data_IF_917684067283
#
_entry.id   IF_917684067283
#
_cell.length_a   1.000
_cell.length_b   1.000
_cell.length_c   1.000
_cell.angle_alpha   90.00
_cell.angle_beta   90.00
_cell.angle_gamma   90.00
#
_symmetry.space_group_name_H-M   'P 1'
#
loop_
_entity.id
_entity.type
_entity.pdbx_description
1 polymer ?
#
# COMPACT_ATOMS: atom_id res chain seq x y z
N UNK A 1 -2.44 12.71 6.40
CA UNK A 1 -2.72 11.73 7.66
C UNK A 1 -2.54 10.24 8.17
N UNK A 2 -1.74 9.70 9.30
CA UNK A 2 -2.01 8.07 8.81
C UNK A 2 -3.11 7.69 9.09
N UNK A 3 -3.05 6.76 7.92
CA UNK A 3 -4.26 6.05 8.14
C UNK A 3 -5.09 5.19 9.02
N UNK A 4 -5.78 4.70 9.59
CA UNK A 4 -6.06 4.40 10.88
C UNK A 4 -7.35 3.03 10.56
N UNK A 5 -7.86 3.60 9.59
CA UNK A 5 -9.53 2.72 9.30
C UNK A 5 -9.04 1.39 8.52
N UNK A 6 -9.20 0.67 9.19
CA UNK A 6 -8.86 -1.29 9.28
C UNK A 6 -9.30 -1.42 7.64
N UNK A 7 -10.46 -0.98 7.02
CA UNK A 7 -10.88 -1.81 5.94
C UNK A 7 -10.47 -0.86 4.71
N UNK A 8 -9.87 0.20 4.68
CA UNK A 8 -8.71 1.41 4.02
C UNK A 8 -7.49 0.51 4.22
N UNK A 9 -7.24 0.02 5.45
CA UNK A 9 -5.60 -0.38 5.52
C UNK A 9 -5.96 -2.15 5.19
N UNK A 10 -6.45 -2.31 5.21
CA UNK A 10 -6.80 -3.86 4.28
C UNK A 10 -6.41 -3.41 2.47
N UNK A 11 -7.14 -2.67 1.81
CA UNK A 11 -6.89 -2.29 0.37
C UNK A 11 -5.60 -1.87 0.84
N UNK A 12 -5.25 -0.99 1.27
CA UNK A 12 -3.60 -0.44 1.24
C UNK A 12 -2.55 -1.52 1.32
N UNK A 13 -2.75 -2.70 2.14
CA UNK A 13 -1.58 -3.15 2.25
C UNK A 13 -2.19 -4.70 0.82
N UNK A 14 -3.37 -4.46 -0.08
CA UNK A 14 -3.12 -5.30 -0.84
C UNK A 14 -2.62 -4.49 -2.33
N UNK A 15 -2.90 -3.38 -2.06
CA UNK A 15 -2.24 -2.39 -2.97
C UNK A 15 -0.85 -2.34 -3.04
N UNK A 16 -0.35 -2.59 -1.67
CA UNK A 16 1.13 -2.65 -1.49
C UNK A 16 1.81 -3.69 -2.32
N UNK A 17 1.48 -4.89 -1.84
CA UNK A 17 1.52 -5.91 -2.66
C UNK A 17 1.78 -5.64 -4.13
N UNK A 18 0.83 -5.51 -4.86
CA UNK A 18 0.27 -5.46 -5.97
C UNK A 18 1.48 -4.62 -6.85
N UNK A 19 1.66 -3.65 -5.93
CA UNK A 19 3.13 -2.06 -6.38
C UNK A 19 4.08 -3.07 -6.40
N UNK A 20 4.41 -3.97 -5.19
CA UNK A 20 5.92 -4.47 -5.24
C UNK A 20 6.28 -5.22 -5.99
N UNK A 21 5.12 -5.93 -6.76
CA UNK A 21 5.26 -6.95 -7.68
C UNK A 21 5.15 -6.27 -9.37
N UNK A 22 4.80 -5.22 -9.20
CA UNK A 22 4.71 -4.64 -10.39
C UNK A 22 5.37 -3.76 -11.27
N UNK A 23 5.67 -2.89 -10.14
CA UNK A 23 6.90 -1.59 -10.08
C UNK A 23 7.45 -1.75 -8.95
N UNK A 24 8.78 -2.38 -9.14
CA UNK A 24 10.04 -2.61 -7.70
C UNK A 24 10.91 -1.68 -7.17
N UNK A 25 10.02 -0.64 -7.89
CA UNK A 25 10.68 0.99 -7.08
C UNK A 25 9.47 1.79 -7.23
N UNK A 26 8.50 1.70 -7.14
CA UNK A 26 7.25 2.79 -6.82
C UNK A 26 6.29 3.02 -5.62
N UNK A 27 6.76 1.19 -5.22
CA UNK A 27 6.20 1.24 -3.86
C UNK A 27 5.66 2.07 -2.56
N UNK A 28 6.91 2.90 -2.93
CA UNK A 28 7.17 3.95 -2.08
C UNK A 28 5.68 5.11 -1.87
N UNK A 29 4.83 4.88 -3.22
CA UNK A 29 3.85 5.58 -3.05
C UNK A 29 2.92 4.87 -3.74
N UNK A 30 1.64 4.52 -2.76
CA UNK A 30 0.39 3.84 -3.94
C UNK A 30 -1.25 4.82 -3.70
N UNK A 31 -1.59 4.60 -4.94
CA UNK A 31 -3.13 5.61 -5.50
C UNK A 31 -3.94 4.65 -5.42
N UNK A 32 -4.40 4.83 -4.17
CA UNK A 32 -6.07 3.89 -3.81
C UNK A 32 -6.98 4.15 -5.28
N UNK A 33 -7.55 3.01 -5.76
CA UNK A 33 -8.73 3.33 -6.70
C UNK A 33 -9.94 4.06 -6.04
N UNK A 34 -10.55 4.61 -7.12
CA UNK A 34 -11.52 5.66 -7.29
C UNK A 34 -12.40 5.02 -6.22
N UNK A 35 -12.97 5.56 -4.96
CA UNK A 35 -14.33 5.03 -4.28
C UNK A 35 -15.16 5.02 -5.11
N UNK A 36 -16.11 4.21 -5.32
CA UNK A 36 -17.49 4.11 -6.22
C UNK A 36 -18.73 4.14 -5.35
N UNK A 37 -19.14 5.02 -4.40
CA UNK A 37 -20.54 4.67 -4.06
C UNK A 37 -21.46 5.87 -4.93
N UNK A 38 -22.45 5.31 -5.60
CA UNK A 38 -23.62 5.61 -5.56
C UNK A 38 -23.59 6.73 -7.12
N UNK A 39 -24.53 6.96 -7.87
CA UNK A 39 -25.11 7.93 -9.03
C UNK A 39 -24.52 9.30 -8.60
N UNK A 40 -23.79 10.15 -9.21
CA UNK A 40 -24.20 11.10 -9.00
C UNK A 40 -22.77 11.47 -9.41
N UNK A 41 -22.77 13.32 -9.36
CA UNK A 41 -21.57 14.09 -10.51
C UNK A 41 -20.41 13.80 -9.79
N UNK A 42 -19.15 13.72 -10.07
CA UNK A 42 -18.05 13.04 -9.99
C UNK A 42 -16.96 14.28 -10.13
N UNK A 43 -16.46 14.92 -9.32
CA UNK A 43 -15.40 15.41 -8.80
C UNK A 43 -14.41 14.10 -9.38
N UNK A 44 -14.10 14.30 -10.69
CA UNK A 44 -13.12 13.06 -11.58
C UNK A 44 -11.74 13.38 -10.87
N UNK A 45 -11.34 13.92 -10.35
CA UNK A 45 -9.36 14.30 -10.24
C UNK A 45 -9.04 13.88 -9.09
N UNK A 46 -9.57 13.71 -7.87
CA UNK A 46 -9.19 13.01 -6.46
C UNK A 46 -8.73 11.63 -6.57
N UNK A 47 -7.69 11.08 -7.00
CA UNK A 47 -7.06 9.61 -6.39
C UNK A 47 -6.37 9.71 -5.10
N UNK A 48 -6.61 9.04 -4.11
CA UNK A 48 -6.21 9.19 -2.71
C UNK A 48 -4.83 8.97 -3.02
N UNK A 49 -3.50 9.65 -2.70
CA UNK A 49 -2.28 8.95 -2.88
C UNK A 49 -1.85 8.77 -1.21
N UNK A 50 -1.05 8.02 -0.74
CA UNK A 50 -0.29 7.23 0.37
C UNK A 50 0.59 7.38 -0.13
N UNK A 51 1.78 7.75 0.68
CA UNK A 51 3.23 7.72 1.37
C UNK A 51 3.42 6.56 1.89
N UNK A 52 4.42 5.34 1.41
CA UNK A 52 4.24 4.12 2.32
C UNK A 52 5.46 4.48 3.15
N UNK A 53 5.44 4.45 4.01
CA UNK A 53 6.35 4.54 5.69
C UNK A 53 6.94 3.69 6.70
N UNK A 54 8.04 2.82 6.33
CA UNK A 54 8.53 1.74 7.15
C UNK A 54 9.58 2.07 8.08
N UNK A 55 9.05 1.62 9.13
CA UNK A 55 9.86 2.26 10.39
C UNK A 55 11.25 1.84 10.45
N UNK A 56 11.12 0.43 9.93
CA UNK A 56 12.38 -0.65 10.03
C UNK A 56 13.20 -0.62 8.29
N UNK A 57 14.18 -0.34 8.42
CA UNK A 57 14.96 -0.46 7.71
C UNK A 57 15.57 -2.02 7.01
N UNK A 58 15.51 -3.26 8.03
CA UNK A 58 15.46 -4.76 7.75
C UNK A 58 14.26 -5.02 7.38
N UNK A 59 12.95 -4.46 7.31
CA UNK A 59 11.43 -4.91 6.90
C UNK A 59 11.98 -4.06 5.60
N UNK A 60 11.99 -3.24 5.11
CA UNK A 60 12.48 -2.43 3.85
C UNK A 60 13.13 -3.83 2.59
N UNK A 61 14.74 -4.33 3.01
CA UNK A 61 15.14 -5.13 2.96
C UNK A 61 14.36 -6.56 2.59
N UNK A 62 13.25 -6.95 3.72
CA UNK A 62 13.21 -8.61 3.47
C UNK A 62 11.92 -8.18 2.72
N UNK A 63 11.06 -6.97 2.09
CA UNK A 63 10.30 -7.09 1.51
C UNK A 63 10.62 -7.04 0.32
N UNK A 64 11.64 -6.17 -0.39
CA UNK A 64 12.41 -6.44 -1.50
C UNK A 64 12.83 -7.97 -1.76
N UNK A 65 13.54 -8.41 -0.50
CA UNK A 65 14.26 -10.03 -1.05
C UNK A 65 12.81 -10.58 -1.18
N UNK A 66 11.74 -10.45 -1.13
CA UNK A 66 10.10 -11.28 -0.77
C UNK A 66 9.35 -11.01 -2.51
N UNK A 67 9.95 -10.06 -3.18
CA UNK A 67 9.14 -9.49 -4.64
C UNK A 67 9.46 -10.59 -5.40
N UNK A 68 11.14 -11.25 -5.90
CA UNK A 68 11.12 -12.06 -6.73
C UNK A 68 10.27 -13.40 -6.28
N UNK A 69 10.52 -13.78 -4.87
CA UNK A 69 9.75 -15.11 -4.65
C UNK A 69 7.65 -14.71 -5.08
N UNK A 70 7.07 -14.00 -5.33
CA UNK A 70 5.79 -13.72 -5.49
C UNK A 70 4.90 -13.23 -4.52
N UNK A 71 3.83 -12.95 -5.25
CA UNK A 71 2.67 -12.33 -3.98
C UNK A 71 2.50 -13.20 -3.11
N UNK A 72 2.85 -14.29 -2.76
CA UNK A 72 2.33 -15.54 -1.55
C UNK A 72 3.55 -15.06 -0.82
N UNK A 73 4.71 -15.19 -0.79
CA UNK A 73 5.74 -14.32 0.00
C UNK A 73 5.77 -13.30 0.35
N UNK A 74 5.30 -12.47 -0.31
CA UNK A 74 5.20 -11.16 -0.12
C UNK A 74 4.08 -10.34 0.73
N UNK A 75 2.82 -11.34 0.49
CA UNK A 75 1.86 -11.32 1.69
C UNK A 75 2.35 -11.86 3.22
N UNK A 76 2.97 -12.61 2.82
CA UNK A 76 3.76 -13.49 4.68
C UNK A 76 4.33 -12.27 5.09
N UNK A 77 5.00 -11.98 4.30
CA UNK A 77 6.02 -10.54 4.59
C UNK A 77 5.54 -9.03 5.46
N UNK A 78 4.79 -8.93 4.43
CA UNK A 78 3.31 -7.86 5.33
C UNK A 78 2.60 -8.05 6.22
N UNK A 79 2.23 -8.95 5.85
CA UNK A 79 1.47 -9.94 7.45
C UNK A 79 2.38 -10.00 9.19
N UNK A 80 3.44 -10.13 8.63
CA UNK A 80 4.25 -10.33 9.79
C UNK A 80 4.68 -8.90 10.11
N UNK A 81 4.63 -8.09 9.39
CA UNK A 81 5.67 -6.49 9.57
C UNK A 81 4.33 -5.63 9.79
N UNK A 82 3.10 -5.72 9.40
CA UNK A 82 2.31 -5.01 9.53
C UNK A 82 2.72 -3.74 9.80
N UNK A 83 2.86 -4.08 11.59
CA UNK A 83 2.59 -3.11 12.41
C UNK A 83 4.13 -1.57 12.29
N UNK A 84 4.64 -2.47 11.15
CA UNK A 84 5.83 -1.53 11.01
C UNK A 84 5.81 -0.60 9.45
N UNK A 85 4.51 -1.03 8.59
CA UNK A 85 4.36 -0.52 7.37
C UNK A 85 2.96 0.36 8.04
N UNK A 86 3.27 1.22 7.49
CA UNK A 86 2.56 2.61 8.15
C UNK A 86 1.79 3.11 6.13
N UNK A 87 0.79 3.94 6.63
CA UNK A 87 0.78 4.68 5.40
C UNK A 87 -0.04 5.73 5.87
N UNK A 88 0.28 7.11 4.36
CA UNK A 88 0.46 8.55 4.90
C UNK A 88 -0.63 8.87 3.82
N UNK A 89 -1.23 9.42 4.08
CA UNK A 89 -2.43 10.08 2.99
C UNK A 89 -1.42 11.63 2.38
N UNK A 90 -1.33 11.54 1.43
CA UNK A 90 -0.80 13.20 1.04
C UNK A 90 -1.90 13.50 0.16
N UNK A 91 -2.63 14.89 0.63
CA UNK A 91 -3.33 15.72 0.05
C UNK A 91 -2.55 16.51 -1.23
#
# INVERSE_FOLDING_TARGET
>A
MKERDPEKLKLLYERFRDVCLVEKELWKELFMPRDTPGEGVRLTNIQDRYEVVIEKADVEAILEANIPLGAKALDAAIAEYKDAIGFIKKG
#
